data_IF_963388929582
#
_entry.id   IF_963388929582
#
_cell.length_a   1.000
_cell.length_b   1.000
_cell.length_c   1.000
_cell.angle_alpha   90.00
_cell.angle_beta   90.00
_cell.angle_gamma   90.00
#
_symmetry.space_group_name_H-M   'P 1'
#
loop_
_entity.id
_entity.type
_entity.pdbx_description
1 polymer ?
#
# COMPACT_ATOMS: atom_id res chain seq x y z
N UNK A 1 8.34 -0.57 -40.65
CA UNK A 1 8.78 -0.69 -39.13
C UNK A 1 7.53 -0.41 -38.03
N UNK A 2 6.70 -1.75 -37.38
CA UNK A 2 5.85 -1.65 -36.12
C UNK A 2 6.38 -0.92 -35.33
N UNK A 3 6.28 0.35 -34.99
CA UNK A 3 6.52 0.81 -34.02
C UNK A 3 5.89 0.33 -32.92
N UNK A 4 6.02 -0.90 -32.06
CA UNK A 4 5.29 -1.35 -30.93
C UNK A 4 5.10 -0.35 -30.12
N UNK A 5 3.58 0.38 -30.01
CA UNK A 5 3.91 1.59 -29.02
C UNK A 5 4.25 1.23 -27.84
N UNK A 6 4.88 1.51 -26.69
CA UNK A 6 4.82 1.07 -25.60
C UNK A 6 3.20 0.90 -24.98
N UNK A 7 3.27 -0.04 -24.61
CA UNK A 7 1.80 -0.40 -23.25
C UNK A 7 2.20 0.38 -22.04
N UNK A 8 1.58 1.69 -21.92
CA UNK A 8 1.87 2.41 -20.87
C UNK A 8 1.42 1.72 -19.87
N UNK A 9 2.25 1.82 -18.68
CA UNK A 9 2.51 1.14 -17.82
C UNK A 9 1.50 2.00 -16.19
N UNK A 10 0.13 2.07 -15.77
CA UNK A 10 -1.09 2.62 -15.49
C UNK A 10 -1.75 2.36 -14.43
N UNK A 11 -1.52 2.22 -13.11
CA UNK A 11 -2.30 1.98 -11.97
C UNK A 11 -2.95 2.77 -10.76
N UNK A 12 -4.22 2.94 -10.67
CA UNK A 12 -4.87 3.86 -10.28
C UNK A 12 -4.61 3.55 -8.18
N UNK A 13 -4.07 4.58 -7.91
CA UNK A 13 -3.40 4.42 -6.42
C UNK A 13 -4.70 5.07 -5.22
N UNK A 14 -5.26 5.86 -6.05
CA UNK A 14 -6.04 6.49 -4.76
C UNK A 14 -7.28 7.02 -5.67
N UNK A 15 -8.44 7.30 -4.68
CA UNK A 15 -9.65 7.80 -5.40
C UNK A 15 -10.14 8.88 -3.80
N UNK A 16 -10.59 9.54 -4.26
CA UNK A 16 -10.49 10.81 -3.09
C UNK A 16 -12.44 11.20 -3.05
N UNK A 17 -13.17 11.64 -2.59
CA UNK A 17 -14.63 11.86 -2.90
C UNK A 17 -15.05 12.54 -1.50
N UNK A 18 -15.31 13.85 -1.52
CA UNK A 18 -16.82 14.53 -0.73
C UNK A 18 -17.96 14.40 -1.34
N UNK A 19 -19.19 14.84 -0.05
CA UNK A 19 -20.65 14.44 -0.61
C UNK A 19 -20.62 15.48 -1.74
N UNK A 20 -21.02 15.66 -2.85
CA UNK A 20 -21.04 16.12 -3.52
C UNK A 20 -20.20 17.17 -4.04
N UNK A 21 -19.22 17.48 -3.54
CA UNK A 21 -18.44 18.76 -3.70
C UNK A 21 -17.19 18.91 -4.61
N UNK A 22 -17.08 17.11 -5.19
CA UNK A 22 -16.20 16.71 -6.28
C UNK A 22 -15.21 15.75 -5.87
N UNK A 23 -14.37 15.66 -6.61
CA UNK A 23 -13.59 13.86 -6.75
C UNK A 23 -12.19 14.33 -7.05
N UNK A 24 -11.10 13.53 -6.66
CA UNK A 24 -10.09 13.22 -7.28
C UNK A 24 -9.88 12.02 -7.54
N UNK A 25 -8.87 11.83 -8.63
CA UNK A 25 -8.77 10.28 -9.12
C UNK A 25 -7.06 10.49 -9.02
N UNK A 26 -6.07 9.61 -7.84
CA UNK A 26 -4.62 9.52 -8.21
C UNK A 26 -4.31 8.42 -9.15
N UNK A 27 -3.23 8.40 -9.65
CA UNK A 27 -3.12 7.09 -10.56
C UNK A 27 -1.56 7.21 -11.25
N UNK A 28 -1.06 6.05 -11.29
CA UNK A 28 0.10 6.55 -11.80
C UNK A 28 0.50 6.47 -13.24
N UNK A 29 1.45 7.13 -14.00
CA UNK A 29 1.27 7.05 -15.53
C UNK A 29 3.00 7.05 -16.08
N UNK A 30 3.40 5.73 -16.28
CA UNK A 30 4.58 5.73 -16.72
C UNK A 30 5.79 6.05 -15.77
N UNK A 31 5.84 5.99 -14.91
CA UNK A 31 6.89 6.13 -13.57
C UNK A 31 6.51 7.42 -12.70
N UNK A 32 5.20 8.30 -13.28
CA UNK A 32 4.81 9.82 -12.95
C UNK A 32 3.78 9.29 -12.10
N UNK A 33 3.11 10.48 -11.24
CA UNK A 33 2.30 10.64 -10.76
C UNK A 33 0.61 11.38 -11.57
N UNK A 34 0.05 11.31 -11.55
CA UNK A 34 -1.04 11.90 -12.39
C UNK A 34 -2.48 12.43 -11.39
N UNK A 35 -2.84 13.54 -10.81
CA UNK A 35 -4.07 13.83 -10.22
C UNK A 35 -4.87 13.96 -10.88
N UNK A 36 -6.07 14.01 -11.27
CA UNK A 36 -7.30 14.64 -11.96
C UNK A 36 -8.24 14.83 -10.49
N UNK A 37 -8.60 16.01 -10.77
CA UNK A 37 -9.64 16.73 -9.72
C UNK A 37 -10.74 16.89 -10.44
N UNK A 38 -12.12 16.55 -9.96
CA UNK A 38 -12.98 16.91 -10.63
C UNK A 38 -14.18 17.83 -9.73
N UNK A 39 -14.36 18.74 -10.53
CA UNK A 39 -15.63 19.49 -9.79
C UNK A 39 -17.22 19.44 -10.37
N UNK A 40 -17.65 19.98 -9.74
CA UNK A 40 -19.53 20.34 -9.59
C UNK A 40 -19.39 21.51 -10.75
N UNK A 41 -20.51 20.84 -11.62
CA UNK A 41 -21.04 21.90 -12.47
C UNK A 41 -21.75 23.29 -12.09
N UNK A 42 -22.52 23.14 -10.85
CA UNK A 42 -23.07 24.23 -10.39
C UNK A 42 -22.62 24.44 -8.78
N UNK A 43 -21.11 24.15 -8.33
CA UNK A 43 -20.61 24.16 -7.00
C UNK A 43 -21.14 23.11 -6.23
N UNK A 44 -22.32 22.25 -5.94
CA UNK A 44 -22.60 20.65 -5.71
C UNK A 44 -23.04 20.41 -6.86
N UNK A 45 -22.40 18.37 -6.92
CA UNK A 45 -23.09 17.68 -7.67
C UNK A 45 -24.34 17.29 -6.61
N UNK A 46 -25.81 18.08 -7.06
CA UNK A 46 -26.91 16.97 -5.71
C UNK A 46 -27.06 16.23 -6.50
N UNK A 47 -27.60 15.21 -5.91
CA UNK A 47 -28.01 13.96 -6.14
C UNK A 47 -29.84 14.33 -6.68
N UNK A 48 -30.01 14.99 -7.95
CA UNK A 48 -31.07 15.69 -9.11
C UNK A 48 -31.48 14.68 -9.28
N UNK A 49 -32.64 13.85 -8.67
CA UNK A 49 -33.27 13.21 -9.72
C UNK A 49 -34.32 13.41 -11.29
N UNK A 50 -32.90 14.12 -11.84
CA UNK A 50 -33.48 14.69 -12.69
C UNK A 50 -33.00 13.11 -13.96
N UNK A 51 -33.51 13.18 -14.92
CA UNK A 51 -33.37 11.83 -16.39
C UNK A 51 -31.51 11.84 -16.65
N UNK A 52 -30.81 10.79 -16.99
CA UNK A 52 -29.64 10.85 -17.35
C UNK A 52 -29.24 11.39 -18.41
N UNK A 53 -29.79 12.10 -19.42
CA UNK A 53 -29.47 12.90 -20.74
C UNK A 53 -29.21 13.80 -20.79
N UNK A 54 -29.01 15.15 -19.57
CA UNK A 54 -28.64 16.33 -19.66
C UNK A 54 -27.90 16.21 -18.53
N UNK A 55 -27.49 15.44 -17.86
CA UNK A 55 -26.37 15.21 -16.44
C UNK A 55 -25.02 15.85 -16.95
N UNK A 56 -24.45 16.78 -16.65
CA UNK A 56 -23.05 17.05 -16.63
C UNK A 56 -21.89 15.72 -16.42
N UNK A 57 -21.34 15.76 -17.37
CA UNK A 57 -20.55 14.37 -17.33
C UNK A 57 -19.48 14.90 -15.95
N UNK A 58 -19.15 15.76 -15.11
CA UNK A 58 -18.09 15.63 -14.23
C UNK A 58 -18.93 15.69 -12.99
N UNK A 59 -20.58 15.80 -12.80
CA UNK A 59 -20.90 15.76 -11.70
C UNK A 59 -21.64 13.96 -11.77
N UNK A 60 -21.48 13.01 -13.33
CA UNK A 60 -21.35 11.75 -13.11
C UNK A 60 -20.54 11.01 -12.84
N UNK A 61 -19.33 12.01 -12.94
CA UNK A 61 -17.96 11.15 -12.08
C UNK A 61 -17.60 11.57 -11.12
N UNK A 62 -18.13 12.39 -10.07
CA UNK A 62 -18.38 12.48 -8.46
C UNK A 62 -19.00 11.39 -7.99
N UNK A 63 -20.41 11.23 -8.68
CA UNK A 63 -21.35 9.94 -8.35
C UNK A 63 -20.46 8.46 -7.97
N UNK A 64 -19.90 8.45 -9.42
CA UNK A 64 -19.19 7.56 -9.70
C UNK A 64 -18.06 6.72 -8.88
N UNK A 65 -16.97 8.06 -8.72
CA UNK A 65 -15.92 8.09 -7.44
C UNK A 65 -16.31 7.88 -5.90
N UNK A 66 -17.96 8.91 -5.74
CA UNK A 66 -18.53 8.50 -4.66
C UNK A 66 -18.89 6.93 -4.36
N UNK A 67 -19.30 6.20 -4.91
CA UNK A 67 -20.10 4.99 -5.46
C UNK A 67 -18.07 4.25 -4.88
N UNK A 68 -17.16 4.09 -6.26
CA UNK A 68 -16.15 3.44 -6.04
C UNK A 68 -15.66 3.61 -4.23
N UNK A 69 -15.79 4.65 -3.80
CA UNK A 69 -15.04 5.02 -2.30
C UNK A 69 -16.07 4.49 -1.06
N UNK A 70 -16.99 4.28 -1.57
CA UNK A 70 -18.13 3.73 -0.36
C UNK A 70 -17.99 2.21 -0.43
N UNK A 71 -17.58 1.44 -1.62
CA UNK A 71 -17.95 0.17 -2.80
C UNK A 71 -17.01 -0.87 -1.46
N UNK A 72 -17.74 -2.24 -1.36
CA UNK A 72 -17.30 -3.35 -0.42
C UNK A 72 -17.21 -4.50 -1.48
N UNK A 73 -17.41 -4.43 -2.60
CA UNK A 73 -17.60 -4.91 -3.53
C UNK A 73 -16.29 -5.08 -4.86
N UNK A 74 -15.38 -5.86 -4.79
CA UNK A 74 -14.34 -5.54 -5.76
C UNK A 74 -14.32 -5.60 -7.25
N UNK A 75 -15.47 -6.34 -7.37
CA UNK A 75 -15.92 -6.30 -8.76
C UNK A 75 -16.58 -5.15 -9.31
N UNK A 76 -17.59 -5.21 -8.49
CA UNK A 76 -18.36 -3.16 -8.67
C UNK A 76 -17.43 -2.60 -8.40
N UNK A 77 -16.37 -2.00 -7.87
CA UNK A 77 -15.34 -1.41 -7.72
C UNK A 77 -14.16 -1.18 -8.65
N UNK A 78 -13.94 -2.47 -9.53
CA UNK A 78 -13.39 -2.40 -10.49
C UNK A 78 -13.82 -1.62 -11.73
N UNK A 79 -15.15 -2.24 -11.87
CA UNK A 79 -15.98 -1.44 -12.75
C UNK A 79 -16.28 -0.05 -12.75
N UNK A 80 -16.29 0.44 -11.25
CA UNK A 80 -16.43 2.02 -11.39
C UNK A 80 -15.14 2.52 -11.72
N UNK A 81 -13.91 1.88 -11.36
CA UNK A 81 -12.45 2.76 -11.53
C UNK A 81 -12.03 2.80 -12.90
N UNK A 82 -12.77 1.30 -13.93
CA UNK A 82 -12.13 1.43 -15.09
C UNK A 82 -12.80 2.53 -15.89
N UNK A 83 -14.24 2.60 -15.85
CA UNK A 83 -15.60 3.70 -16.22
C UNK A 83 -14.95 5.01 -16.48
N UNK A 84 -14.29 5.77 -14.60
CA UNK A 84 -13.85 7.21 -14.94
C UNK A 84 -12.39 6.98 -15.36
N UNK A 85 -11.61 5.93 -15.54
CA UNK A 85 -10.08 5.90 -15.63
C UNK A 85 -10.22 6.29 -17.23
N UNK A 86 -11.07 5.40 -18.05
CA UNK A 86 -11.21 5.38 -19.43
C UNK A 86 -11.37 6.50 -20.13
N UNK A 87 -12.26 7.50 -19.64
CA UNK A 87 -12.55 8.90 -20.49
C UNK A 87 -11.34 9.89 -19.62
N UNK A 88 -10.90 9.93 -18.65
CA UNK A 88 -10.10 10.48 -18.23
C UNK A 88 -8.61 10.46 -18.98
N UNK A 89 -8.04 9.14 -19.60
CA UNK A 89 -7.14 8.51 -20.63
C UNK A 89 -7.85 9.22 -22.00
N UNK A 90 -8.75 8.93 -22.13
CA UNK A 90 -9.67 9.17 -23.60
C UNK A 90 -9.15 11.05 -23.32
N UNK A 91 -9.10 11.77 -22.36
CA UNK A 91 -9.15 13.31 -22.68
C UNK A 91 -7.79 13.72 -22.26
N UNK A 92 -6.70 12.86 -21.98
CA UNK A 92 -5.73 13.08 -21.01
C UNK A 92 -4.31 12.26 -22.08
N UNK A 93 -4.29 11.15 -22.41
CA UNK A 93 -3.12 10.36 -22.76
C UNK A 93 -2.68 11.04 -23.46
N UNK A 94 -2.87 11.88 -24.45
CA UNK A 94 -1.37 12.51 -25.49
C UNK A 94 -0.98 13.81 -24.28
N UNK A 95 -1.55 14.77 -23.01
CA UNK A 95 -0.86 15.56 -22.59
C UNK A 95 -0.08 14.48 -21.26
N UNK A 96 -0.18 13.52 -20.84
CA UNK A 96 0.59 12.60 -20.14
C UNK A 96 1.62 12.36 -20.73
N UNK A 97 1.97 11.70 -22.16
CA UNK A 97 3.04 11.90 -22.89
C UNK A 97 3.78 12.57 -23.27
N UNK A 98 3.13 13.71 -23.71
CA UNK A 98 3.83 14.97 -23.88
C UNK A 98 4.95 15.01 -22.61
N UNK A 99 3.98 15.58 -21.10
CA UNK A 99 4.58 16.32 -20.45
C UNK A 99 5.44 15.03 -19.69
N UNK A 100 6.30 13.65 -19.64
CA UNK A 100 6.75 12.52 -19.41
C UNK A 100 8.19 12.67 -20.09
N UNK A 101 7.60 12.93 -21.70
CA UNK A 101 8.62 12.64 -22.95
C UNK A 101 9.80 13.75 -22.85
N UNK A 102 9.48 14.69 -21.93
CA UNK A 102 10.60 16.05 -21.60
C UNK A 102 11.33 15.55 -20.23
N UNK A 103 11.27 14.47 -19.46
CA UNK A 103 12.35 14.46 -18.28
C UNK A 103 13.24 13.01 -18.82
N UNK A 104 14.40 12.79 -18.65
CA UNK A 104 15.41 12.04 -19.18
C UNK A 104 14.47 10.48 -18.85
N UNK A 105 14.31 9.55 -19.91
CA UNK A 105 13.78 8.59 -19.73
C UNK A 105 15.03 7.81 -19.54
N UNK A 106 16.04 8.01 -19.23
CA UNK A 106 17.37 7.40 -18.70
C UNK A 106 17.56 7.39 -17.48
N UNK A 107 17.22 8.27 -16.20
CA UNK A 107 17.38 8.64 -15.11
C UNK A 107 16.23 8.13 -14.58
N UNK A 108 15.15 7.25 -14.59
CA UNK A 108 13.91 6.29 -13.72
C UNK A 108 14.68 5.56 -13.12
N UNK A 109 16.10 5.92 -12.20
CA UNK A 109 16.91 4.27 -11.76
C UNK A 109 15.92 3.78 -10.37
N UNK A 110 16.55 2.81 -10.66
CA UNK A 110 15.87 1.39 -9.51
C UNK A 110 15.96 1.76 -8.44
N UNK A 111 16.67 3.27 -7.85
CA UNK A 111 16.50 3.66 -6.93
C UNK A 111 14.96 4.46 -6.21
N UNK A 112 15.35 3.27 -4.44
CA UNK A 112 14.14 3.68 -4.12
C UNK A 112 13.33 5.11 -3.81
N UNK A 113 14.56 6.65 -4.32
CA UNK A 113 13.82 7.98 -4.36
C UNK A 113 12.89 7.97 -5.09
N UNK A 114 12.87 7.67 -6.75
CA UNK A 114 11.72 8.26 -7.47
C UNK A 114 10.47 7.11 -7.63
N UNK A 115 10.64 6.40 -6.66
CA UNK A 115 9.30 5.26 -6.12
C UNK A 115 8.15 6.65 -4.73
N UNK A 116 9.21 7.11 -3.89
CA UNK A 116 8.53 8.11 -3.29
C UNK A 116 8.33 8.74 -3.28
N UNK A 117 9.50 9.87 -4.39
CA UNK A 117 8.91 11.46 -4.77
C UNK A 117 9.04 11.49 -6.25
N UNK A 118 7.94 10.65 -6.82
CA UNK A 118 7.72 10.60 -8.40
C UNK A 118 7.33 12.38 -8.56
N UNK A 119 7.41 12.30 -10.14
CA UNK A 119 6.98 13.47 -10.41
C UNK A 119 5.76 13.67 -10.92
N UNK A 120 5.00 14.70 -10.20
CA UNK A 120 3.24 15.24 -9.84
C UNK A 120 2.99 15.84 -11.06
N UNK A 121 1.80 15.77 -11.68
CA UNK A 121 1.13 16.41 -12.62
C UNK A 121 0.00 16.38 -11.93
N UNK A 122 -1.05 17.82 -11.78
CA UNK A 122 -2.05 17.84 -11.01
C UNK A 122 -2.93 18.37 -12.47
N UNK A 123 -3.91 18.08 -12.73
CA UNK A 123 -5.27 18.47 -13.61
C UNK A 123 -6.76 18.64 -13.11
N UNK A 124 -7.38 19.78 -14.24
CA UNK A 124 -8.69 19.32 -13.74
C UNK A 124 -9.39 18.72 -14.60
N UNK A 125 -10.54 17.78 -15.00
CA UNK A 125 -11.39 17.55 -15.48
C UNK A 125 -12.41 18.72 -15.95
N UNK A 126 -12.47 19.03 -17.21
CA UNK A 126 -13.45 20.17 -17.72
C UNK A 126 -14.27 19.23 -18.86
N UNK A 127 -15.93 18.98 -18.18
CA UNK A 127 -16.94 19.06 -19.38
C UNK A 127 -17.92 19.26 -19.56
N UNK A 128 -17.75 20.53 -20.10
CA UNK A 128 -18.98 21.14 -20.35
C UNK A 128 -20.10 21.31 -21.11
N UNK A 129 -21.17 21.31 -21.05
CA UNK A 129 -22.68 20.53 -21.80
C UNK A 129 -22.60 21.67 -23.04
N UNK A 130 -23.30 20.74 -24.23
CA UNK A 130 -23.49 19.48 -24.21
C UNK A 130 -22.24 18.55 -24.26
N UNK A 131 -21.87 17.96 -23.81
CA UNK A 131 -20.73 16.64 -23.22
C UNK A 131 -19.69 16.02 -24.77
N UNK A 132 -19.69 17.08 -25.81
CA UNK A 132 -19.33 17.10 -26.89
C UNK A 132 -17.65 17.02 -26.82
N UNK A 133 -17.16 17.45 -25.69
CA UNK A 133 -15.68 17.94 -25.51
C UNK A 133 -15.18 18.02 -23.76
N UNK A 134 -14.57 16.48 -23.77
CA UNK A 134 -14.38 16.34 -22.38
C UNK A 134 -12.79 16.64 -22.34
N UNK A 135 -11.96 17.56 -21.71
CA UNK A 135 -10.56 17.75 -22.03
C UNK A 135 -9.81 18.15 -20.25
N UNK A 136 -8.53 17.23 -20.17
CA UNK A 136 -7.84 18.33 -18.91
C UNK A 136 -7.07 19.37 -19.43
N UNK A 137 -7.48 20.53 -17.99
CA UNK A 137 -6.64 21.33 -18.01
C UNK A 137 -5.28 21.04 -16.64
N UNK A 138 -4.05 21.03 -17.32
CA UNK A 138 -2.76 21.53 -16.50
C UNK A 138 -3.14 22.75 -15.11
N UNK A 139 -3.18 22.37 -13.81
CA UNK A 139 -3.68 23.39 -12.54
C UNK A 139 -2.56 22.88 -12.02
N UNK A 140 -2.37 24.02 -10.95
CA UNK A 140 -1.51 24.02 -9.61
C UNK A 140 -2.00 22.70 -8.59
N UNK A 141 -1.06 22.21 -7.82
CA UNK A 141 -1.54 21.53 -7.23
C UNK A 141 -1.59 22.35 -5.72
N UNK A 142 -2.19 23.49 -5.46
CA UNK A 142 -2.99 24.56 -4.45
C UNK A 142 -4.11 24.48 -4.68
N UNK A 143 -4.69 23.91 -6.37
CA UNK A 143 -6.23 24.47 -7.19
C UNK A 143 -6.56 22.47 -7.00
N UNK A 144 -5.91 21.54 -6.47
CA UNK A 144 -6.29 20.48 -6.43
C UNK A 144 -7.33 20.13 -5.61
N UNK A 145 -8.33 19.25 -5.82
CA UNK A 145 -9.37 18.67 -4.62
C UNK A 145 -9.04 18.13 -3.71
N UNK A 146 -7.72 17.58 -3.60
CA UNK A 146 -7.02 16.68 -2.54
C UNK A 146 -5.54 17.42 -3.04
N UNK A 147 -4.93 17.80 -1.93
CA UNK A 147 -3.02 17.76 -1.74
C UNK A 147 -2.63 16.98 -1.93
N UNK A 148 -1.96 16.41 -2.67
CA UNK A 148 -0.29 15.05 -2.90
C UNK A 148 0.54 15.88 -2.04
N UNK A 149 0.77 16.50 -0.88
CA UNK A 149 2.42 16.94 -0.41
C UNK A 149 3.06 15.59 -0.43
N UNK A 150 3.58 15.36 -1.59
CA UNK A 150 4.74 14.83 -1.63
C UNK A 150 5.94 15.14 -1.18
N UNK A 151 6.40 16.52 -1.36
CA UNK A 151 7.31 17.24 -1.11
C UNK A 151 7.55 18.69 -0.39
N UNK A 152 5.98 19.42 -0.02
CA UNK A 152 5.93 20.80 0.12
C UNK A 152 6.42 21.05 1.84
N UNK A 153 7.44 21.05 1.96
CA UNK A 153 8.08 21.39 3.61
C UNK A 153 7.17 20.75 4.64
N UNK A 154 7.68 19.63 5.06
CA UNK A 154 6.75 18.39 5.44
C UNK A 154 6.97 19.65 7.11
N UNK A 155 5.88 19.70 7.58
CA UNK A 155 5.47 20.51 9.13
C UNK A 155 6.48 20.00 10.13
N UNK A 156 7.67 20.52 10.68
CA UNK A 156 8.26 20.38 11.49
C UNK A 156 7.90 19.97 12.55
N UNK A 157 6.57 20.50 12.68
CA UNK A 157 5.68 20.24 13.90
C UNK A 157 5.31 19.23 14.32
N UNK A 158 5.81 17.87 13.62
CA UNK A 158 5.61 16.57 13.55
C UNK A 158 6.69 15.92 13.90
N UNK A 159 6.60 15.62 15.37
CA UNK A 159 8.02 14.70 15.92
C UNK A 159 7.27 13.42 16.17
N UNK A 160 8.08 12.84 15.27
CA UNK A 160 7.43 10.91 15.39
C UNK A 160 8.80 10.76 15.80
N UNK A 161 8.42 10.74 17.87
CA UNK A 161 9.30 10.38 18.48
C UNK A 161 9.23 8.19 18.77
N UNK A 162 9.58 7.77 17.91
CA UNK A 162 9.79 6.53 17.51
C UNK A 162 10.47 5.60 18.36
N UNK A 163 11.15 6.51 19.58
CA UNK A 163 12.63 5.90 20.48
C UNK A 163 13.31 4.90 19.90
N UNK A 164 13.49 5.11 18.93
CA UNK A 164 14.41 4.14 18.08
C UNK A 164 15.82 3.69 18.65
N UNK A 165 16.37 2.97 18.82
CA UNK A 165 17.74 2.30 18.80
C UNK A 165 18.88 3.08 18.20
N UNK A 166 19.56 4.23 18.73
CA UNK A 166 20.33 5.07 17.91
C UNK A 166 21.36 4.24 16.91
N UNK A 167 21.62 2.63 17.47
CA UNK A 167 22.88 2.20 16.87
C UNK A 167 21.67 1.35 16.12
N UNK A 168 20.92 1.90 15.36
CA UNK A 168 19.99 0.89 14.44
C UNK A 168 20.69 1.63 13.26
N UNK A 169 21.04 1.29 11.86
CA UNK A 169 21.52 1.86 10.62
C UNK A 169 20.56 2.95 10.21
N UNK A 170 20.92 3.63 9.67
CA UNK A 170 19.64 4.62 8.88
C UNK A 170 20.52 4.53 7.31
N UNK A 171 19.52 5.12 6.21
CA UNK A 171 19.91 5.15 5.19
C UNK A 171 18.66 6.07 4.11
N UNK A 172 19.40 6.59 3.37
CA UNK A 172 18.53 7.70 2.44
C UNK A 172 17.88 6.88 1.25
N UNK A 173 16.91 7.46 0.51
CA UNK A 173 16.87 6.18 -0.37
C UNK A 173 17.08 6.19 -1.75
N UNK A 174 18.24 7.40 -1.67
CA UNK A 174 19.03 7.23 -3.09
C UNK A 174 19.95 6.39 -2.56
N UNK A 175 20.17 5.61 -1.76
CA UNK A 175 21.35 4.53 -1.24
C UNK A 175 20.88 3.38 -1.61
N UNK A 176 19.63 3.00 -1.87
CA UNK A 176 18.72 1.88 -1.79
C UNK A 176 17.98 1.50 -3.28
N UNK A 177 18.78 0.38 -4.00
CA UNK A 177 18.43 -0.07 -5.07
C UNK A 177 17.20 -1.04 -5.21
N UNK A 178 15.90 -0.41 -5.62
CA UNK A 178 14.78 -1.88 -5.94
C UNK A 178 14.69 -2.34 -7.22
N UNK A 179 14.59 -4.21 -6.58
CA UNK A 179 14.85 -5.15 -7.23
C UNK A 179 13.34 -5.48 -8.05
N UNK A 180 12.49 -5.75 -6.94
CA UNK A 180 11.06 -6.03 -7.20
C UNK A 180 10.04 -4.93 -6.33
N UNK A 181 8.84 -4.80 -7.25
CA UNK A 181 8.51 -3.98 -6.70
C UNK A 181 6.95 -4.97 -6.02
N UNK A 182 6.47 -5.23 -5.00
CA UNK A 182 5.22 -5.94 -4.67
C UNK A 182 4.20 -5.09 -4.70
N UNK A 183 4.27 -3.67 -3.79
CA UNK A 183 2.96 -3.13 -3.50
C UNK A 183 3.45 -1.60 -4.16
N UNK A 184 3.09 -0.91 -4.87
CA UNK A 184 3.38 0.51 -5.48
C UNK A 184 2.02 1.37 -5.39
N UNK A 185 2.44 2.85 -4.39
CA UNK A 185 0.89 3.45 -4.51
C UNK A 185 1.55 4.99 -4.75
N UNK A 186 0.75 6.17 -4.51
CA UNK A 186 1.09 7.40 -4.44
C UNK A 186 2.33 7.70 -3.47
N UNK A 187 3.40 7.59 -3.69
CA UNK A 187 4.29 8.03 -2.75
C UNK A 187 4.51 6.97 -1.76
N UNK A 188 3.98 5.77 -1.87
CA UNK A 188 4.50 4.37 -1.18
C UNK A 188 4.83 3.07 -1.73
N UNK A 189 5.36 2.29 -1.27
CA UNK A 189 6.10 1.05 -1.82
C UNK A 189 6.56 -0.17 -0.93
N UNK A 190 6.16 -1.08 -1.18
CA UNK A 190 6.76 -2.35 -0.46
C UNK A 190 7.75 -2.99 -2.00
N UNK A 191 8.78 -3.24 -1.22
CA UNK A 191 9.74 -3.79 -2.54
C UNK A 191 10.58 -4.95 -1.81
N UNK A 192 11.14 -6.07 -2.50
CA UNK A 192 12.30 -6.26 -2.63
C UNK A 192 13.59 -5.32 -2.85
N UNK A 193 14.70 -4.63 -2.57
CA UNK A 193 15.98 -4.47 -2.45
C UNK A 193 17.22 -4.40 -2.46
N UNK A 194 18.24 -3.33 -2.91
CA UNK A 194 19.67 -3.85 -2.99
C UNK A 194 20.26 -2.68 -1.93
N UNK A 195 20.98 -2.79 -1.05
CA UNK A 195 21.80 -1.77 -0.17
C UNK A 195 22.73 -2.31 -0.04
N UNK A 196 24.03 -2.05 -0.76
CA UNK A 196 25.14 -2.03 -0.28
C UNK A 196 25.58 -3.36 -0.80
N UNK A 197 24.73 -4.17 -2.35
CA UNK A 197 25.18 -5.55 -2.02
C UNK A 197 24.30 -6.38 -1.17
N UNK A 198 23.85 -6.13 -0.30
CA UNK A 198 22.73 -7.33 0.28
C UNK A 198 21.18 -7.04 -0.01
N UNK A 199 20.69 -8.07 -0.22
CA UNK A 199 19.21 -7.68 -0.61
C UNK A 199 18.19 -7.90 0.71
N UNK A 200 17.15 -7.12 0.87
CA UNK A 200 16.25 -6.80 1.88
C UNK A 200 14.83 -6.50 1.56
N UNK A 201 13.98 -6.61 2.72
CA UNK A 201 12.76 -5.72 2.42
C UNK A 201 12.74 -4.48 2.71
N UNK A 202 12.07 -3.69 1.76
CA UNK A 202 11.58 -2.73 2.06
C UNK A 202 10.08 -2.21 2.13
N UNK A 203 9.50 -1.19 3.26
CA UNK A 203 8.46 -0.78 3.34
C UNK A 203 8.38 0.78 3.44
N UNK A 204 8.11 1.90 2.54
CA UNK A 204 8.23 2.75 2.94
C UNK A 204 7.28 3.93 2.11
N UNK A 205 7.45 4.74 2.57
CA UNK A 205 6.49 6.55 2.01
C UNK A 205 6.81 7.84 1.97
N UNK A 206 6.73 8.08 1.36
CA UNK A 206 7.12 9.67 0.91
C UNK A 206 6.15 10.43 1.04
N UNK A 207 5.66 11.14 1.97
CA UNK A 207 4.43 11.91 1.99
C UNK A 207 4.14 12.65 3.28
N UNK A 208 3.74 13.89 3.69
CA UNK A 208 3.65 14.69 4.32
C UNK A 208 3.14 14.06 6.00
N UNK A 209 4.11 14.44 6.64
CA UNK A 209 3.91 13.59 7.80
C UNK A 209 4.54 12.16 8.44
N UNK A 210 5.22 11.69 6.79
CA UNK A 210 6.31 10.71 7.00
C UNK A 210 5.27 9.43 7.37
N UNK A 211 5.81 8.46 8.78
CA UNK A 211 5.54 7.98 9.00
C UNK A 211 4.54 7.90 10.60
N UNK A 212 3.90 9.22 10.73
CA UNK A 212 3.28 9.50 12.40
C UNK A 212 2.00 8.49 11.97
N UNK A 213 1.07 7.82 12.91
CA UNK A 213 -0.08 7.30 12.84
C UNK A 213 -0.28 6.70 11.80
N UNK A 214 1.26 5.68 10.91
CA UNK A 214 1.01 4.42 10.03
C UNK A 214 1.09 3.00 10.70
N UNK A 215 0.76 2.00 10.11
CA UNK A 215 0.80 0.67 9.94
C UNK A 215 2.53 0.72 10.04
N UNK A 216 2.97 1.45 8.80
CA UNK A 216 4.79 1.53 8.61
C UNK A 216 5.37 1.55 10.11
N UNK A 217 5.32 2.88 11.17
CA UNK A 217 5.33 3.47 12.52
C UNK A 217 5.81 1.91 13.12
N UNK A 218 3.93 1.58 13.22
CA UNK A 218 3.85 0.17 14.22
C UNK A 218 4.44 -1.03 13.78
N UNK A 219 5.10 -1.13 12.67
CA UNK A 219 5.84 -2.46 12.39
C UNK A 219 7.08 -1.79 12.59
N UNK A 220 7.59 -1.02 12.02
CA UNK A 220 9.29 -0.05 12.45
C UNK A 220 9.14 -0.63 13.86
N UNK A 221 8.30 0.04 15.02
CA UNK A 221 8.26 0.29 16.09
C UNK A 221 8.63 -1.48 16.95
N UNK A 222 7.61 -2.21 16.45
CA UNK A 222 7.96 -3.54 17.04
C UNK A 222 8.83 -4.66 16.74
N UNK A 223 9.29 -4.45 15.30
CA UNK A 223 10.54 -5.11 14.89
C UNK A 223 11.80 -4.42 15.65
N UNK A 224 12.08 -3.08 16.13
CA UNK A 224 12.91 -2.35 16.90
C UNK A 224 13.04 -2.94 18.40
N UNK A 225 11.57 -3.45 18.85
CA UNK A 225 11.83 -3.95 19.99
C UNK A 225 12.12 -5.16 20.67
N UNK A 226 11.52 -6.32 19.32
CA UNK A 226 12.14 -7.31 18.94
C UNK A 226 13.59 -7.85 18.86
N UNK A 227 14.36 -6.54 18.19
CA UNK A 227 15.59 -6.44 17.99
C UNK A 227 16.49 -6.24 19.54
N UNK A 228 15.73 -5.75 20.64
CA UNK A 228 16.26 -5.59 21.91
C UNK A 228 16.18 -6.74 22.79
N UNK A 229 15.64 -7.99 22.13
CA UNK A 229 15.02 -9.31 22.79
C UNK A 229 15.39 -10.33 22.12
N UNK A 230 15.39 -10.58 20.59
CA UNK A 230 15.75 -11.50 20.62
C UNK A 230 17.51 -11.47 19.56
N UNK A 231 18.27 -12.73 20.17
CA UNK A 231 19.20 -12.85 19.03
C UNK A 231 19.09 -13.12 18.03
N UNK A 232 19.75 -12.65 16.47
CA UNK A 232 19.74 -13.54 15.22
C UNK A 232 19.29 -14.68 15.73
N UNK A 233 18.45 -15.02 14.61
CA UNK A 233 18.23 -16.39 14.56
C UNK A 233 17.30 -17.28 15.93
N UNK A 234 17.04 -16.14 16.76
CA UNK A 234 16.40 -16.90 17.81
C UNK A 234 14.79 -17.26 17.80
N UNK A 235 14.35 -16.77 17.04
CA UNK A 235 12.73 -16.67 16.28
C UNK A 235 12.63 -16.29 14.67
N UNK A 236 11.44 -17.00 14.02
CA UNK A 236 11.04 -17.11 12.70
C UNK A 236 10.35 -15.90 12.47
N UNK A 237 10.99 -14.65 12.69
CA UNK A 237 10.92 -13.49 12.50
C UNK A 237 11.92 -12.56 12.06
N UNK A 238 11.36 -11.87 10.41
CA UNK A 238 12.46 -11.24 10.17
C UNK A 238 13.04 -9.86 10.84
N UNK A 239 14.28 -9.53 10.89
CA UNK A 239 15.27 -8.69 11.72
C UNK A 239 15.23 -7.14 11.02
N UNK A 240 15.04 -6.30 11.50
CA UNK A 240 15.07 -4.91 11.78
C UNK A 240 16.88 -4.67 11.01
N UNK A 241 16.77 -4.36 9.95
CA UNK A 241 18.48 -3.91 9.29
C UNK A 241 18.20 -2.51 8.88
N UNK A 242 17.51 -2.32 9.28
CA UNK A 242 17.62 -0.23 9.33
C UNK A 242 16.12 0.17 9.05
N UNK A 243 16.66 1.51 8.95
CA UNK A 243 15.30 2.30 8.80
C UNK A 243 16.09 3.40 7.71
N UNK A 244 14.47 3.98 6.91
CA UNK A 244 14.80 5.26 6.36
C UNK A 244 14.80 6.61 6.68
N UNK A 245 15.69 7.30 6.01
CA UNK A 245 15.33 9.05 6.68
C UNK A 245 15.50 9.87 5.24
N UNK A 246 14.48 11.02 5.31
CA UNK A 246 14.86 11.54 4.26
C UNK A 246 15.69 12.67 4.04
N UNK A 247 16.61 12.73 3.53
CA UNK A 247 18.16 13.21 3.67
C UNK A 247 18.42 14.84 4.28
N UNK A 248 17.41 15.80 4.13
CA UNK A 248 16.97 16.97 4.68
C UNK A 248 15.97 16.94 5.33
N UNK A 249 15.16 16.54 5.97
CA UNK A 249 14.19 16.75 7.12
C UNK A 249 14.72 15.79 8.01
N UNK A 250 14.92 14.84 7.88
CA UNK A 250 15.57 13.31 8.84
C UNK A 250 14.48 13.15 9.38
N UNK A 251 13.28 12.86 8.53
CA UNK A 251 12.34 12.08 8.64
C UNK A 251 12.28 10.97 8.63
N UNK A 252 11.40 9.96 9.16
CA UNK A 252 11.32 8.38 8.96
C UNK A 252 10.55 7.94 7.79
N UNK A 253 11.04 7.92 6.70
CA UNK A 253 10.45 7.24 5.89
C UNK A 253 9.76 6.19 5.20
N UNK A 254 10.24 4.63 6.46
CA UNK A 254 10.54 3.79 6.13
C UNK A 254 11.30 2.57 7.03
N UNK A 255 11.28 1.29 6.72
CA UNK A 255 12.36 1.01 7.05
C UNK A 255 12.69 -0.43 6.33
N UNK A 256 14.33 -1.10 6.27
CA UNK A 256 14.47 -2.23 6.46
C UNK A 256 14.52 -3.37 7.11
N UNK A 257 14.22 -5.10 6.54
CA UNK A 257 14.23 -5.82 7.21
C UNK A 257 14.94 -6.74 6.43
N UNK A 258 15.46 -8.06 6.87
CA UNK A 258 15.12 -9.10 6.90
C UNK A 258 14.32 -9.80 5.43
N UNK A 259 14.84 -9.73 4.40
CA UNK A 259 14.66 -10.46 3.17
C UNK A 259 13.90 -12.31 3.51
N UNK A 260 13.13 -12.59 3.43
CA UNK A 260 12.70 -13.99 3.52
C UNK A 260 11.82 -14.53 2.28
N UNK A 261 13.21 -14.84 1.59
CA UNK A 261 12.36 -15.85 0.29
C UNK A 261 11.45 -16.95 0.48
N UNK A 262 10.19 -16.94 -0.18
CA UNK A 262 9.17 -18.23 -0.06
C UNK A 262 8.02 -18.01 -0.37
N UNK A 263 7.12 -18.67 -0.33
CA UNK A 263 5.47 -18.38 -0.65
C UNK A 263 4.77 -17.91 0.47
N UNK A 264 3.41 -17.30 0.56
CA UNK A 264 2.77 -16.93 1.37
C UNK A 264 1.83 -18.88 1.85
N UNK A 265 1.94 -18.82 3.09
CA UNK A 265 1.15 -20.24 3.46
C UNK A 265 -0.33 -20.29 3.15
N UNK A 266 -0.77 -18.95 2.76
CA UNK A 266 -2.34 -18.49 2.16
C UNK A 266 -2.14 -19.70 0.71
N UNK A 267 -1.20 -19.09 0.05
CA UNK A 267 -1.36 -19.54 -1.80
C UNK A 267 -0.54 -21.39 -1.66
N UNK A 268 -0.37 -21.94 -0.63
CA UNK A 268 0.47 -23.85 -0.21
C UNK A 268 -0.04 -24.42 0.41
N UNK A 269 -1.33 -24.21 1.24
CA UNK A 269 -1.81 -24.86 2.16
C UNK A 269 -2.45 -25.90 1.56
N UNK A 270 -3.60 -25.16 0.75
CA UNK A 270 -4.18 -26.16 -0.20
C UNK A 270 -3.53 -27.55 -0.99
N UNK A 271 -2.20 -27.24 -0.86
CA UNK A 271 -1.83 -28.80 -2.16
C UNK A 271 -0.47 -29.03 -0.68
N UNK A 272 -0.55 -28.64 0.43
CA UNK A 272 0.38 -29.40 1.44
C UNK A 272 0.32 -30.71 1.99
N UNK A 273 1.26 -31.77 2.42
CA UNK A 273 0.86 -32.76 3.08
C UNK A 273 0.97 -32.80 4.53
N UNK A 274 0.17 -33.69 5.01
CA UNK A 274 -0.19 -33.49 6.43
C UNK A 274 1.06 -32.85 7.87
N UNK A 275 1.89 -33.61 7.08
CA UNK A 275 3.16 -33.75 7.94
C UNK A 275 4.04 -32.62 7.93
N UNK A 276 4.07 -31.80 6.77
CA UNK A 276 4.42 -29.84 6.67
C UNK A 276 3.21 -28.84 7.24
N UNK A 277 1.79 -29.35 6.96
CA UNK A 277 1.18 -28.74 7.88
C UNK A 277 0.98 -28.97 9.13
N UNK A 278 1.02 -29.50 10.04
CA UNK A 278 2.09 -29.76 11.47
C UNK A 278 2.83 -29.37 11.89
N UNK A 279 4.17 -29.38 10.76
CA UNK A 279 5.85 -28.72 10.84
C UNK A 279 5.09 -27.35 11.19
N UNK A 280 4.38 -26.60 10.41
CA UNK A 280 4.25 -25.40 10.53
C UNK A 280 2.97 -24.65 11.43
N UNK A 281 2.49 -25.18 11.31
CA UNK A 281 1.86 -25.61 12.90
C UNK A 281 2.01 -25.35 14.44
N UNK A 282 3.28 -26.15 14.53
CA UNK A 282 4.30 -25.80 15.45
C UNK A 282 5.40 -25.15 15.44
N UNK A 283 5.58 -24.71 14.42
CA UNK A 283 6.84 -23.06 14.32
C UNK A 283 6.01 -22.33 14.68
N UNK A 284 4.87 -21.79 13.90
CA UNK A 284 3.85 -20.62 14.17
C UNK A 284 3.45 -20.40 15.94
N UNK A 285 3.63 -21.38 16.43
CA UNK A 285 2.77 -21.56 17.68
C UNK A 285 4.14 -20.92 18.76
N UNK A 286 5.49 -21.86 18.23
CA UNK A 286 6.30 -21.52 18.70
C UNK A 286 6.80 -20.39 19.14
N UNK A 287 6.46 -19.73 17.48
CA UNK A 287 6.95 -17.81 17.52
C UNK A 287 5.94 -17.28 18.21
N UNK A 288 4.90 -17.19 17.82
CA UNK A 288 3.55 -16.59 19.23
C UNK A 288 3.98 -16.59 20.53
N UNK A 289 4.24 -17.86 20.96
CA UNK A 289 4.27 -18.31 22.40
C UNK A 289 5.78 -17.55 23.08
N UNK A 290 6.78 -17.50 21.84
CA UNK A 290 8.06 -17.09 22.43
C UNK A 290 8.26 -15.17 22.23
N UNK A 291 6.90 -14.53 21.40
CA UNK A 291 6.76 -13.49 20.80
C UNK A 291 5.95 -12.75 22.48
N UNK A 292 4.93 -13.50 23.31
CA UNK A 292 4.03 -13.13 24.12
C UNK A 292 5.30 -13.17 25.60
N UNK A 293 5.90 -14.37 25.25
CA UNK A 293 6.87 -14.82 26.72
C UNK A 293 8.04 -13.34 27.29
N UNK A 294 7.70 -12.51 26.25
CA UNK A 294 8.85 -11.18 25.86
C UNK A 294 7.53 -9.80 25.57
N UNK A 295 6.56 -10.12 26.08
CA UNK A 295 5.60 -8.83 26.04
C UNK A 295 4.90 -8.49 24.81
N UNK A 296 5.57 -9.18 23.50
CA UNK A 296 5.47 -8.49 22.72
C UNK A 296 4.11 -9.47 21.60
N UNK A 297 3.53 -8.61 20.63
CA UNK A 297 2.43 -9.18 19.94
C UNK A 297 2.70 -9.25 18.49
N UNK A 298 2.01 -9.90 18.06
CA UNK A 298 2.11 -9.87 16.78
C UNK A 298 1.42 -9.42 15.35
N UNK A 299 0.09 -9.33 16.22
CA UNK A 299 -1.00 -7.65 15.88
C UNK A 299 -1.84 -8.27 14.86
N UNK A 300 -1.48 -8.84 13.47
CA UNK A 300 -2.60 -9.32 12.55
C UNK A 300 -2.32 -10.80 12.05
N UNK A 301 -2.93 -11.49 13.06
CA UNK A 301 -2.45 -13.23 12.92
C UNK A 301 -3.68 -13.50 11.38
N UNK A 302 -2.85 -14.34 10.39
CA UNK A 302 -3.88 -14.05 9.11
C UNK A 302 -2.38 -15.56 7.96
N UNK A 303 -2.65 -16.13 7.55
CA UNK A 303 -1.92 -16.97 6.56
C UNK A 303 -1.48 -16.32 5.79
N UNK A 304 -1.55 -15.12 5.14
CA UNK A 304 -0.73 -14.47 3.99
C UNK A 304 -0.53 -13.72 4.69
N UNK A 305 0.23 -13.39 6.10
CA UNK A 305 1.50 -12.90 6.63
C UNK A 305 2.43 -13.90 7.42
N UNK A 306 1.86 -15.02 6.88
CA UNK A 306 3.38 -16.19 6.98
C UNK A 306 4.16 -16.65 5.62
N UNK A 307 4.86 -16.39 5.44
CA UNK A 307 6.04 -17.14 4.40
C UNK A 307 6.55 -18.40 4.84
N UNK A 308 6.25 -19.38 3.79
CA UNK A 308 7.10 -20.58 4.01
C UNK A 308 8.26 -20.44 3.63
N UNK A 309 9.37 -20.46 4.27
CA UNK A 309 10.49 -20.56 3.28
C UNK A 309 11.23 -21.75 2.49
N UNK A 310 12.16 -21.68 1.46
CA UNK A 310 12.97 -22.92 0.92
C UNK A 310 13.45 -24.15 1.79
N UNK A 311 13.26 -23.82 3.29
CA UNK A 311 13.63 -24.97 4.30
C UNK A 311 12.26 -25.44 4.95
N UNK A 312 11.04 -25.40 3.79
CA UNK A 312 9.49 -25.58 4.50
C UNK A 312 9.71 -24.74 6.29
N UNK A 313 10.15 -24.21 6.22
CA UNK A 313 10.08 -23.34 7.82
C UNK A 313 9.01 -22.35 7.64
N UNK A 314 7.93 -21.91 8.62
CA UNK A 314 7.10 -20.67 8.71
C UNK A 314 7.61 -19.52 9.34
N UNK A 315 7.45 -18.38 8.95
CA UNK A 315 8.19 -17.67 9.51
C UNK A 315 6.87 -16.37 9.40
N UNK A 316 6.74 -15.81 10.51
CA UNK A 316 6.13 -14.68 10.70
C UNK A 316 6.37 -13.22 10.16
N UNK A 317 5.41 -12.87 9.43
CA UNK A 317 6.01 -11.33 9.05
C UNK A 317 4.88 -10.66 9.02
N UNK A 318 4.86 -9.02 8.39
CA UNK A 318 4.08 -8.15 9.09
C UNK A 318 3.46 -7.93 10.21
N UNK A 319 4.37 -7.20 11.08
CA UNK A 319 3.98 -6.25 12.48
C UNK A 319 3.49 -5.07 12.39
N UNK A 320 2.69 -4.77 11.00
CA UNK A 320 2.05 -3.22 11.39
C UNK A 320 0.66 -3.15 12.05
N UNK A 321 -0.06 -4.39 12.48
CA UNK A 321 -0.94 -4.29 13.02
C UNK A 321 -2.42 -4.24 11.86
N UNK A 322 -3.41 -4.08 12.41
CA UNK A 322 -4.58 -3.88 11.25
C UNK A 322 -5.54 -5.09 12.23
N UNK A 323 -7.01 -5.12 11.40
CA UNK A 323 -7.69 -6.11 11.90
C UNK A 323 -8.15 -6.34 10.71
N UNK A 324 -8.18 -7.92 10.47
CA UNK A 324 -8.47 -8.58 9.35
C UNK A 324 -9.90 -9.61 9.82
N UNK A 325 -10.49 -9.05 8.88
CA UNK A 325 -12.39 -9.91 9.29
C UNK A 325 -11.87 -11.18 8.90
N UNK A 326 -12.82 -11.94 9.76
CA UNK A 326 -12.74 -13.18 9.91
C UNK A 326 -11.78 -14.55 10.39
N UNK A 327 -10.97 -13.33 10.83
CA UNK A 327 -9.50 -13.82 11.52
C UNK A 327 -9.37 -13.68 13.28
N UNK A 328 -9.43 -12.42 13.66
CA UNK A 328 -9.32 -11.85 14.52
C UNK A 328 -10.97 -11.21 15.01
N UNK A 329 -11.15 -10.68 16.40
CA UNK A 329 -12.41 -9.91 16.75
C UNK A 329 -11.62 -9.09 16.62
N UNK A 330 -12.54 -7.42 16.17
CA UNK A 330 -12.18 -6.29 16.00
C UNK A 330 -11.53 -5.89 17.62
N UNK A 331 -13.06 -6.10 18.53
CA UNK A 331 -12.04 -5.52 19.76
C UNK A 331 -10.66 -6.44 20.42
N UNK A 332 -10.37 -7.47 20.11
CA UNK A 332 -9.40 -7.90 19.96
C UNK A 332 -8.03 -7.76 19.26
N UNK A 333 -7.91 -7.15 18.20
CA UNK A 333 -7.22 -6.70 17.61
C UNK A 333 -5.68 -6.15 18.12
N UNK A 334 -4.92 -6.63 17.29
CA UNK A 334 -3.32 -6.37 18.31
C UNK A 334 -3.20 -6.33 19.46
N UNK A 335 -3.63 -7.50 20.03
CA UNK A 335 -3.73 -7.56 21.41
C UNK A 335 -3.38 -9.27 21.07
N UNK A 336 -2.60 -9.79 22.51
CA UNK A 336 -2.58 -11.30 22.86
C UNK A 336 -3.36 -12.32 22.75
N UNK A 337 -4.55 -11.41 22.70
CA UNK A 337 -5.82 -12.64 23.01
C UNK A 337 -6.18 -12.77 21.28
N UNK A 338 -5.83 -11.58 20.82
CA UNK A 338 -6.13 -11.62 19.41
C UNK A 338 -5.40 -12.71 18.36
N UNK A 339 -3.92 -12.52 19.14
CA UNK A 339 -2.49 -13.18 18.15
C UNK A 339 -3.10 -15.00 18.84
N UNK A 340 -3.70 -15.09 20.03
CA UNK A 340 -4.07 -17.07 20.49
C UNK A 340 -5.12 -17.18 19.63
N UNK A 341 -6.29 -16.47 19.32
CA UNK A 341 -7.26 -16.80 18.35
C UNK A 341 -7.04 -16.85 16.88
N UNK A 342 -6.08 -15.97 16.76
CA UNK A 342 -5.90 -15.85 15.30
C UNK A 342 -4.88 -17.48 15.22
N UNK A 343 -3.96 -17.92 15.99
CA UNK A 343 -3.42 -19.23 16.14
C UNK A 343 -4.26 -20.16 16.08
N UNK A 344 -5.65 -20.33 17.01
CA UNK A 344 -6.40 -21.73 16.90
C UNK A 344 -7.08 -21.44 15.34
N UNK A 345 -7.32 -20.51 14.87
CA UNK A 345 -7.73 -20.70 13.28
C UNK A 345 -6.81 -20.97 12.75
N UNK A 346 -5.59 -20.62 12.81
CA UNK A 346 -4.52 -21.11 11.58
C UNK A 346 -4.19 -22.61 11.72
N UNK A 347 -4.05 -22.55 13.26
CA UNK A 347 -4.35 -24.66 13.60
C UNK A 347 -5.18 -25.14 12.66
N UNK A 348 -6.36 -24.96 13.00
CA UNK A 348 -7.35 -25.45 12.03
C UNK A 348 -7.69 -25.93 10.86
N UNK A 349 -6.99 -24.59 10.03
CA UNK A 349 -7.01 -24.74 8.67
C UNK A 349 -6.20 -25.71 8.41
N UNK A 350 -5.11 -25.38 9.07
CA UNK A 350 -3.46 -26.50 8.43
C UNK A 350 -4.47 -27.82 9.05
N UNK A 351 -5.17 -28.29 10.53
CA UNK A 351 -4.98 -29.45 10.67
C UNK A 351 -6.35 -30.35 9.16
N UNK A 352 -6.71 -29.02 8.62
CA UNK A 352 -7.35 -29.53 7.31
C UNK A 352 -9.24 -29.82 7.27
N UNK A 353 -9.90 -28.77 7.78
CA UNK A 353 -10.89 -28.73 8.39
C UNK A 353 -11.69 -29.94 8.81
N UNK A 354 -11.89 -30.64 9.68
CA UNK A 354 -12.47 -31.44 9.36
C UNK A 354 -13.72 -31.46 9.52
N UNK A 355 -15.14 -31.64 8.60
CA UNK A 355 -16.34 -31.65 8.59
C UNK A 355 -17.00 -30.56 9.62
N UNK A 356 -17.35 -29.31 9.49
CA UNK A 356 -18.29 -28.77 10.05
C UNK A 356 -19.78 -28.39 9.62
N UNK A 357 -20.45 -29.93 8.70
CA UNK A 357 -21.27 -30.33 7.68
C UNK A 357 -22.14 -31.76 8.83
N UNK A 358 -21.92 -31.68 10.04
CA UNK A 358 -23.36 -32.32 10.81
C UNK A 358 -23.07 -31.92 12.41
N UNK A 359 -24.39 -31.04 12.22
CA UNK A 359 -25.46 -31.94 13.25
C UNK A 359 -26.40 -31.48 12.77
N UNK A 360 -27.77 -32.22 12.72
CA UNK A 360 -28.80 -32.06 12.30
C UNK A 360 -30.46 -31.46 12.72
#
# INVERSE_FOLDING_TARGET
>A
MVETQAIDDIAVYELHSGTGDGADMVFGFNGCLVSVSIFPSNGSSSKDTQEHKDRPLQDHFIDVIEKATACQDDDEYEELVDEALAVILDAGRSLFHQLISSQDEQALSKSLYHYLFPPSFHFRLEAPAPTSSVSLKTIDSSEAYTTIDIDSGFDQSIDEDLELNPDIPHFTPEDISVTEVFIHGAGTITAAVQVQGRAMFCKSRGRAGGLFGTSEAQELKRLSEMLKVFPPKAIKVPQLLGYIHHKDTQQILGFLRQWVPGRRLSDVIAAAAAEKRQKWACQIRQSIELLHQNGLVWGDGKPSNIVIDDKEDAWLIDFGGGYTRGWVGEEIAETRQGDEQALRKITELLSGGEDMSSDP
#
